data_IF_020213219056
#
_entry.id   IF_020213219056
#
_cell.length_a   1.000
_cell.length_b   1.000
_cell.length_c   1.000
_cell.angle_alpha   90.00
_cell.angle_beta   90.00
_cell.angle_gamma   90.00
#
_symmetry.space_group_name_H-M   'P 1'
#
loop_
_entity.id
_entity.type
_entity.pdbx_description
1 polymer ?
#
# COMPACT_ATOMS: atom_id res chain seq x y z
N UNK A 1 -2.92 65.92 -41.99
CA UNK A 1 -1.66 66.72 -42.20
C UNK A 1 -1.01 66.12 -42.29
N UNK A 2 0.05 66.09 -43.05
CA UNK A 2 1.75 65.38 -42.89
C UNK A 2 2.43 66.46 -42.95
N UNK A 3 3.15 66.43 -42.20
CA UNK A 3 5.07 67.35 -42.31
C UNK A 3 5.42 66.62 -43.07
N UNK A 4 6.51 67.18 -43.91
CA UNK A 4 7.21 66.64 -44.96
C UNK A 4 8.27 67.21 -44.33
N UNK A 5 9.33 65.67 -44.76
CA UNK A 5 11.11 66.12 -44.69
C UNK A 5 11.48 65.20 -46.24
N UNK A 6 11.57 65.54 -46.93
CA UNK A 6 12.82 66.78 -47.51
C UNK A 6 13.43 66.01 -48.03
N UNK A 7 14.01 66.21 -49.28
CA UNK A 7 15.61 65.95 -49.96
C UNK A 7 16.11 64.75 -49.85
N UNK A 8 17.00 64.17 -50.54
CA UNK A 8 17.52 64.66 -52.24
C UNK A 8 17.57 63.23 -52.53
N UNK A 9 17.45 63.29 -54.55
CA UNK A 9 17.34 62.59 -55.54
C UNK A 9 18.71 61.40 -55.37
N UNK A 10 18.25 60.00 -56.52
CA UNK A 10 19.19 59.35 -56.81
C UNK A 10 19.02 57.95 -56.96
N UNK A 11 18.45 57.84 -58.41
CA UNK A 11 17.75 56.59 -59.20
C UNK A 11 16.64 55.85 -58.97
N UNK A 12 15.74 55.87 -59.81
CA UNK A 12 15.05 55.15 -59.99
C UNK A 12 15.49 53.54 -60.58
N UNK A 13 15.42 52.96 -58.99
CA UNK A 13 15.23 51.37 -59.07
C UNK A 13 13.61 50.87 -58.98
N UNK A 14 13.28 50.23 -60.00
CA UNK A 14 11.87 49.79 -60.06
C UNK A 14 11.50 48.99 -58.98
N UNK A 15 11.55 48.68 -57.47
CA UNK A 15 11.37 47.72 -56.46
C UNK A 15 10.25 46.93 -57.08
N UNK A 16 10.21 45.86 -57.51
CA UNK A 16 9.05 44.73 -57.49
C UNK A 16 8.76 44.13 -55.82
N UNK A 17 7.58 44.62 -55.13
CA UNK A 17 7.25 44.71 -54.41
C UNK A 17 6.78 43.10 -54.13
N UNK A 18 6.98 41.87 -54.37
CA UNK A 18 6.51 41.12 -54.21
C UNK A 18 6.06 40.83 -52.82
N UNK A 19 4.22 41.25 -53.04
CA UNK A 19 3.36 40.79 -51.84
C UNK A 19 3.60 39.19 -51.56
N UNK A 20 4.71 38.61 -51.04
CA UNK A 20 4.06 37.32 -50.63
C UNK A 20 3.11 37.35 -49.82
N UNK A 21 1.84 37.00 -50.30
CA UNK A 21 0.60 36.65 -49.62
C UNK A 21 1.10 35.69 -48.38
N UNK A 22 1.74 35.79 -47.50
CA UNK A 22 1.43 34.64 -46.23
C UNK A 22 0.34 34.45 -46.23
N UNK A 23 -0.84 32.98 -47.04
CA UNK A 23 -1.61 32.34 -46.50
C UNK A 23 -1.58 31.68 -45.48
N UNK A 24 -2.17 32.15 -44.24
CA UNK A 24 -2.28 32.13 -42.98
C UNK A 24 -3.37 31.06 -42.87
N UNK A 25 -3.00 29.72 -43.33
CA UNK A 25 -3.97 28.71 -42.99
C UNK A 25 -4.47 28.55 -41.65
N UNK A 26 -5.83 28.91 -41.05
CA UNK A 26 -6.42 28.66 -39.43
C UNK A 26 -5.84 27.17 -39.44
N UNK A 27 -4.96 27.01 -38.49
CA UNK A 27 -5.15 25.77 -38.05
C UNK A 27 -6.22 24.54 -37.61
N UNK A 28 -6.91 24.56 -38.15
CA UNK A 28 -7.99 23.79 -38.00
C UNK A 28 -7.74 22.36 -36.95
N UNK A 29 -7.53 22.60 -35.85
CA UNK A 29 -7.84 22.22 -34.78
C UNK A 29 -9.24 21.06 -34.59
N UNK A 30 -9.12 19.67 -33.67
CA UNK A 30 -10.32 19.13 -33.40
C UNK A 30 -10.85 18.51 -32.21
N UNK A 31 -11.91 18.77 -31.80
CA UNK A 31 -11.62 17.68 -30.30
C UNK A 31 -11.02 16.37 -30.26
N UNK A 32 -10.19 16.12 -29.45
CA UNK A 32 -9.37 14.93 -28.65
C UNK A 32 -10.47 14.69 -27.79
N UNK A 33 -10.67 12.91 -27.76
CA UNK A 33 -11.32 12.08 -27.22
C UNK A 33 -10.87 10.83 -26.57
N UNK A 34 -10.95 10.68 -24.91
CA UNK A 34 -10.39 9.87 -24.13
C UNK A 34 -10.69 8.35 -24.40
N UNK A 35 -11.67 8.04 -25.19
CA UNK A 35 -12.08 6.72 -25.86
C UNK A 35 -12.87 6.60 -26.97
N UNK A 36 -12.48 5.24 -27.85
CA UNK A 36 -13.95 4.73 -28.90
C UNK A 36 -14.23 4.01 -28.64
N UNK A 37 -16.01 3.69 -28.81
CA UNK A 37 -16.36 2.58 -28.89
C UNK A 37 -16.47 1.94 -29.45
N UNK A 38 -17.35 0.81 -29.84
CA UNK A 38 -17.77 -0.65 -30.30
C UNK A 38 -17.70 -0.19 -31.53
N UNK A 39 -18.59 1.02 -32.05
CA UNK A 39 -18.98 1.58 -33.26
C UNK A 39 -17.99 2.07 -33.81
N UNK A 40 -16.97 2.68 -33.30
CA UNK A 40 -16.16 3.54 -34.15
C UNK A 40 -16.11 4.74 -34.06
N UNK A 41 -16.68 5.44 -32.53
CA UNK A 41 -17.43 6.53 -32.35
C UNK A 41 -16.68 7.60 -31.34
N UNK A 42 -16.39 8.34 -30.79
CA UNK A 42 -15.46 9.07 -30.18
C UNK A 42 -16.46 9.23 -28.69
N UNK A 43 -15.37 8.79 -27.93
CA UNK A 43 -16.59 8.98 -26.00
C UNK A 43 -15.41 10.11 -25.48
N UNK A 44 -16.18 10.47 -24.74
CA UNK A 44 -15.30 10.75 -23.40
C UNK A 44 -14.57 12.62 -24.02
N UNK A 45 -15.13 13.71 -24.00
CA UNK A 45 -14.38 14.98 -24.36
C UNK A 45 -13.15 15.07 -23.60
N UNK A 46 -11.97 14.95 -23.50
CA UNK A 46 -10.46 15.26 -23.05
C UNK A 46 -10.55 16.51 -22.75
N UNK A 47 -9.87 16.80 -23.89
CA UNK A 47 -9.84 18.91 -24.27
C UNK A 47 -10.87 19.30 -24.29
N UNK A 48 -10.97 20.17 -23.63
CA UNK A 48 -11.73 21.75 -23.44
C UNK A 48 -11.44 22.61 -24.57
N UNK A 49 -10.34 22.66 -25.38
CA UNK A 49 -9.40 23.32 -26.34
C UNK A 49 -8.93 22.66 -27.66
N UNK A 50 -9.28 23.13 -28.76
CA UNK A 50 -9.26 22.93 -29.94
C UNK A 50 -7.77 22.07 -29.84
N UNK A 51 -7.77 21.42 -30.30
CA UNK A 51 -6.10 20.15 -30.69
C UNK A 51 -5.66 19.64 -32.10
N UNK A 52 -4.46 19.36 -32.18
CA UNK A 52 -4.07 18.75 -33.32
C UNK A 52 -4.75 17.16 -33.09
N UNK A 53 -4.50 16.01 -33.87
CA UNK A 53 -4.03 14.77 -33.57
C UNK A 53 -3.23 14.78 -33.15
N UNK A 54 -2.11 14.67 -33.48
CA UNK A 54 -0.47 14.29 -32.73
C UNK A 54 -0.71 14.84 -31.30
N UNK A 55 -1.07 16.04 -31.04
CA UNK A 55 -1.31 16.35 -29.79
C UNK A 55 -2.34 15.29 -28.75
N UNK A 56 -3.31 15.28 -29.14
CA UNK A 56 -3.98 14.63 -28.73
C UNK A 56 -4.08 12.95 -28.42
N UNK A 57 -3.15 12.61 -29.17
CA UNK A 57 -2.66 10.91 -29.52
C UNK A 57 -1.81 10.72 -28.34
N UNK A 58 -0.91 11.67 -28.27
CA UNK A 58 0.22 11.89 -27.18
C UNK A 58 -0.68 11.71 -25.59
N UNK A 59 -1.63 12.87 -25.57
CA UNK A 59 -2.48 13.03 -24.34
C UNK A 59 -3.10 11.62 -23.92
N UNK A 60 -3.68 11.27 -24.73
CA UNK A 60 -4.52 9.99 -24.66
C UNK A 60 -3.78 8.80 -24.74
N UNK A 61 -2.70 8.92 -24.62
CA UNK A 61 -1.70 7.83 -24.56
C UNK A 61 -1.87 6.27 -26.28
N UNK A 62 -2.76 7.07 -26.79
CA UNK A 62 -3.34 5.77 -28.09
C UNK A 62 -4.30 5.50 -27.97
N UNK A 63 -4.98 5.68 -26.93
CA UNK A 63 -6.31 4.68 -26.39
C UNK A 63 -7.42 5.57 -27.08
N UNK A 64 -7.36 7.46 -27.15
CA UNK A 64 -8.61 7.99 -27.79
C UNK A 64 -8.22 7.80 -28.95
N UNK A 65 -9.16 9.05 -29.49
CA UNK A 65 -9.63 9.67 -30.66
C UNK A 65 -9.91 11.06 -30.97
N UNK A 66 -9.84 11.09 -32.35
CA UNK A 66 -9.69 12.53 -32.76
C UNK A 66 -10.58 12.75 -33.93
N UNK A 67 -11.23 13.94 -33.51
CA UNK A 67 -12.78 14.70 -34.58
C UNK A 67 -12.17 16.07 -35.20
N UNK A 68 -11.97 15.69 -36.11
CA UNK A 68 -11.76 17.53 -37.20
C UNK A 68 -12.65 18.19 -36.74
N UNK A 69 -13.80 18.29 -35.97
CA UNK A 69 -14.91 18.73 -35.78
C UNK A 69 -14.38 19.46 -34.41
N UNK A 70 -14.73 20.43 -34.17
CA UNK A 70 -14.39 21.31 -32.85
C UNK A 70 -16.39 21.08 -32.21
N UNK A 71 -16.39 20.14 -31.13
CA UNK A 71 -17.54 20.67 -30.54
C UNK A 71 -17.52 21.68 -29.01
N UNK A 72 -18.94 22.14 -29.00
CA UNK A 72 -18.98 22.95 -27.69
C UNK A 72 -18.99 21.89 -26.66
N UNK A 73 -19.13 22.36 -25.47
CA UNK A 73 -18.88 21.73 -24.35
C UNK A 73 -20.59 20.85 -24.01
N UNK A 74 -21.24 21.27 -24.97
CA UNK A 74 -23.18 20.59 -24.26
C UNK A 74 -22.80 19.38 -25.73
N UNK A 75 -22.42 20.07 -26.48
CA UNK A 75 -22.57 18.18 -28.25
C UNK A 75 -21.61 17.76 -27.35
N UNK A 76 -20.18 18.29 -27.02
CA UNK A 76 -19.61 17.18 -26.33
C UNK A 76 -20.05 16.18 -25.62
N UNK A 77 -20.89 16.64 -23.89
CA UNK A 77 -21.35 15.97 -23.70
C UNK A 77 -22.72 14.91 -24.12
N UNK A 78 -23.56 15.55 -25.15
CA UNK A 78 -24.42 14.97 -25.54
C UNK A 78 -24.06 13.84 -26.32
N UNK A 79 -22.46 14.08 -27.06
CA UNK A 79 -21.85 12.95 -27.89
C UNK A 79 -21.54 11.58 -26.97
N UNK A 80 -20.67 12.08 -25.93
CA UNK A 80 -20.28 11.21 -24.41
C UNK A 80 -20.98 10.65 -23.88
N UNK A 81 -22.45 11.00 -23.55
CA UNK A 81 -23.75 10.58 -22.79
C UNK A 81 -24.36 10.22 -23.01
N UNK A 82 -25.15 10.76 -24.18
CA UNK A 82 -26.47 10.90 -24.56
C UNK A 82 -26.70 10.17 -26.29
N UNK A 83 -25.41 10.75 -27.19
CA UNK A 83 -25.70 10.60 -28.60
C UNK A 83 -24.80 8.95 -29.10
N UNK A 84 -24.73 8.05 -28.55
CA UNK A 84 -23.44 7.12 -28.68
C UNK A 84 -22.40 7.27 -29.31
N UNK A 85 -21.93 8.62 -28.88
CA UNK A 85 -20.60 8.82 -29.60
C UNK A 85 -20.35 9.92 -30.39
N UNK A 86 -19.52 10.75 -31.01
CA UNK A 86 -18.96 11.85 -32.25
C UNK A 86 -18.93 10.83 -33.50
N UNK A 87 -19.59 11.57 -34.42
CA UNK A 87 -19.73 10.96 -35.78
C UNK A 87 -17.93 11.62 -36.19
N UNK A 88 -17.52 10.56 -37.31
CA UNK A 88 -16.42 11.07 -38.33
C UNK A 88 -14.59 10.76 -37.10
N UNK A 89 -15.23 10.20 -36.39
CA UNK A 89 -14.30 9.80 -34.96
C UNK A 89 -12.56 8.69 -35.67
N UNK A 90 -11.50 9.30 -35.36
CA UNK A 90 -10.52 8.42 -35.87
C UNK A 90 -9.57 8.01 -34.61
N UNK A 91 -9.58 7.03 -34.23
CA UNK A 91 -8.20 6.24 -33.41
C UNK A 91 -6.84 6.69 -33.51
N UNK A 92 -6.55 6.87 -32.56
CA UNK A 92 -4.94 7.61 -32.43
C UNK A 92 -3.83 6.62 -32.97
N UNK A 93 -4.57 5.16 -32.18
CA UNK A 93 -3.41 3.99 -32.62
C UNK A 93 -5.09 2.63 -32.91
N UNK A 94 -4.15 1.80 -33.85
CA UNK A 94 -5.01 0.43 -34.23
C UNK A 94 -4.04 -0.52 -33.95
N UNK A 95 -3.33 -0.53 -33.11
CA UNK A 95 -2.49 -1.68 -32.56
C UNK A 95 -2.19 -1.23 -31.31
N UNK A 96 -1.53 -2.70 -30.26
CA UNK A 96 -1.69 -2.52 -29.25
C UNK A 96 0.02 -1.93 -28.71
N UNK A 97 0.92 -1.48 -30.11
CA UNK A 97 2.04 -1.82 -29.62
C UNK A 97 2.47 0.19 -29.01
N UNK A 98 3.36 -0.39 -27.85
CA UNK A 98 3.92 0.66 -27.20
C UNK A 98 2.68 1.60 -26.14
N UNK A 99 1.73 0.69 -26.62
CA UNK A 99 0.66 1.20 -25.48
C UNK A 99 0.81 0.61 -23.87
N UNK A 100 0.83 1.03 -22.78
CA UNK A 100 1.26 0.89 -21.57
C UNK A 100 -0.15 0.99 -21.08
N UNK A 101 -0.74 0.06 -20.13
CA UNK A 101 -2.20 -0.14 -19.71
C UNK A 101 -1.66 0.12 -17.93
N UNK A 102 -2.92 0.54 -17.49
CA UNK A 102 -2.26 1.05 -15.94
C UNK A 102 -3.33 -0.27 -15.52
N UNK A 103 -2.38 -0.24 -14.13
CA UNK A 103 -3.20 -1.39 -12.71
C UNK A 103 -3.03 -2.84 -13.53
N UNK A 104 -2.10 -3.49 -13.78
CA UNK A 104 -1.82 -4.60 -14.38
C UNK A 104 -3.17 -5.32 -15.40
N UNK A 105 -3.82 -4.10 -16.28
CA UNK A 105 -4.63 -4.56 -17.02
C UNK A 105 -3.73 -4.63 -18.26
N UNK A 106 -4.05 -5.46 -19.40
CA UNK A 106 -3.92 -6.24 -20.88
C UNK A 106 -4.73 -5.60 -21.92
N UNK A 107 -3.65 -4.73 -22.72
CA UNK A 107 -4.08 -4.08 -23.88
C UNK A 107 -4.75 -5.13 -25.10
N UNK A 108 -5.99 -5.43 -25.46
CA UNK A 108 -6.24 -5.86 -26.65
C UNK A 108 -6.82 -5.26 -27.66
N UNK A 109 -6.96 -5.73 -28.80
CA UNK A 109 -8.11 -4.71 -29.77
C UNK A 109 -8.98 -5.05 -29.74
N UNK A 110 -10.44 -4.39 -29.89
CA UNK A 110 -11.87 -4.30 -29.96
C UNK A 110 -12.62 -3.53 -31.14
N UNK A 111 -12.87 -3.83 -32.35
CA UNK A 111 -13.07 -3.32 -33.13
C UNK A 111 -12.20 -2.84 -34.18
N UNK A 112 -10.64 -3.42 -34.03
CA UNK A 112 -9.71 -2.66 -34.39
C UNK A 112 -9.10 -1.41 -33.41
N UNK A 113 -9.76 -0.97 -32.41
CA UNK A 113 -8.85 -0.01 -31.40
C UNK A 113 -8.84 -0.92 -30.56
N UNK A 114 -7.73 -0.35 -29.81
CA UNK A 114 -7.03 -0.82 -28.81
C UNK A 114 -7.82 -0.64 -27.34
N UNK A 115 -7.52 -1.25 -26.40
CA UNK A 115 -8.56 -1.51 -25.27
C UNK A 115 -8.05 -1.83 -23.77
N UNK A 116 -7.88 -1.27 -22.39
CA UNK A 116 -7.53 -2.14 -21.44
C UNK A 116 -8.63 -2.86 -20.84
N UNK A 117 -8.36 -4.20 -21.15
CA UNK A 117 -9.24 -4.80 -20.03
C UNK A 117 -8.25 -5.81 -19.18
N UNK A 118 -8.73 -6.48 -18.05
CA UNK A 118 -8.42 -7.51 -17.33
C UNK A 118 -7.65 -8.75 -17.94
N UNK A 119 -6.52 -9.44 -17.45
CA UNK A 119 -6.63 -10.62 -18.22
C UNK A 119 -7.90 -11.91 -18.15
N UNK A 120 -7.91 -12.09 -19.75
CA UNK A 120 -9.44 -12.75 -19.69
C UNK A 120 -8.25 -15.04 -19.50
N UNK A 121 -7.29 -14.92 -19.59
CA UNK A 121 -6.57 -16.28 -19.30
C UNK A 121 -5.13 -15.85 -18.93
N UNK A 122 -5.00 -17.04 -17.93
CA UNK A 122 -3.43 -17.37 -17.60
C UNK A 122 -2.89 -18.63 -18.82
N UNK A 123 -1.48 -18.08 -18.84
CA UNK A 123 -0.92 -19.43 -19.82
C UNK A 123 -1.06 -21.26 -18.40
N UNK A 124 -1.01 -21.81 -19.46
CA UNK A 124 -1.49 -23.29 -18.77
C UNK A 124 -0.48 -23.73 -18.00
N UNK A 125 -0.22 -24.15 -16.66
CA UNK A 125 0.98 -24.84 -16.08
C UNK A 125 1.60 -25.83 -17.14
N UNK A 126 2.69 -25.85 -17.50
CA UNK A 126 3.19 -26.87 -17.86
C UNK A 126 4.74 -27.36 -17.18
N UNK A 127 5.03 -28.42 -17.56
CA UNK A 127 5.97 -29.27 -17.11
C UNK A 127 7.31 -28.06 -17.14
N UNK A 128 7.67 -27.75 -17.92
CA UNK A 128 8.85 -26.37 -18.14
C UNK A 128 8.61 -25.55 -17.74
N UNK A 129 7.25 -25.08 -17.10
CA UNK A 129 6.73 -23.82 -16.91
C UNK A 129 5.66 -24.04 -16.15
N UNK A 130 6.08 -24.92 -14.45
CA UNK A 130 4.78 -24.35 -13.74
C UNK A 130 4.11 -23.23 -13.22
N UNK A 131 2.85 -23.28 -12.57
CA UNK A 131 2.64 -22.40 -11.75
C UNK A 131 3.10 -22.02 -10.23
N UNK A 132 3.74 -21.60 -9.87
CA UNK A 132 4.03 -21.20 -8.91
C UNK A 132 2.99 -20.52 -8.16
N UNK A 133 2.61 -21.04 -6.98
CA UNK A 133 1.39 -20.56 -5.84
C UNK A 133 2.06 -18.83 -4.90
N UNK A 134 1.31 -18.12 -4.83
CA UNK A 134 1.58 -16.91 -4.39
C UNK A 134 0.71 -16.71 -3.03
N UNK A 135 1.37 -16.18 -1.97
CA UNK A 135 0.56 -15.48 -1.29
C UNK A 135 0.13 -14.24 -0.72
N UNK A 136 -0.78 -13.08 -0.86
CA UNK A 136 -0.53 -11.72 -1.25
C UNK A 136 -1.00 -11.16 0.38
N UNK A 137 -0.99 -9.94 0.29
CA UNK A 137 -0.82 -9.21 1.50
C UNK A 137 -2.36 -9.29 2.47
N UNK A 138 -3.49 -9.80 1.52
CA UNK A 138 -4.46 -10.13 2.78
C UNK A 138 -4.44 -11.66 2.76
N UNK A 139 -3.37 -12.56 3.32
CA UNK A 139 -3.24 -13.75 3.61
C UNK A 139 -3.91 -14.87 2.98
N UNK A 140 -4.35 -14.22 1.82
CA UNK A 140 -4.68 -15.07 0.33
C UNK A 140 -3.74 -16.05 -0.38
N UNK A 141 -4.05 -17.13 -0.95
CA UNK A 141 -2.69 -18.19 -1.43
C UNK A 141 -3.74 -18.25 -2.84
N UNK A 142 -2.75 -18.03 -3.82
CA UNK A 142 -2.97 -17.83 -5.06
C UNK A 142 -2.49 -18.83 -6.12
N UNK A 143 -2.93 -19.60 -6.37
CA UNK A 143 -2.85 -20.80 -7.45
C UNK A 143 -1.24 -20.35 -8.03
N UNK A 144 -1.32 -18.88 -8.78
CA UNK A 144 -0.36 -18.27 -9.00
C UNK A 144 -0.64 -16.90 -9.24
N UNK A 145 0.74 -15.90 -9.41
CA UNK A 145 0.88 -14.41 -9.93
C UNK A 145 -0.15 -13.74 -11.11
N UNK A 146 -0.45 -14.63 -11.89
CA UNK A 146 -1.44 -14.39 -12.89
C UNK A 146 -2.94 -14.67 -12.67
N UNK A 147 -2.93 -15.65 -11.64
CA UNK A 147 -4.43 -15.28 -11.22
C UNK A 147 -4.81 -14.58 -10.60
N UNK A 148 -3.95 -14.43 -9.02
CA UNK A 148 -3.94 -13.39 -8.46
C UNK A 148 -4.51 -11.65 -8.97
N UNK A 149 -3.25 -11.31 -10.19
CA UNK A 149 -3.40 -10.33 -10.76
C UNK A 149 -5.32 -10.14 -11.58
N UNK A 150 -5.66 -11.28 -12.30
CA UNK A 150 -6.69 -11.17 -13.10
C UNK A 150 -7.78 -11.47 -12.06
N UNK A 151 -7.78 -11.86 -10.75
CA UNK A 151 -8.57 -11.81 -10.05
C UNK A 151 -9.44 -10.36 -9.26
N UNK A 152 -8.02 -9.77 -8.87
CA UNK A 152 -7.72 -8.33 -8.72
C UNK A 152 -8.23 -7.87 -9.03
N UNK A 153 -8.06 -7.64 -10.28
CA UNK A 153 -8.04 -6.51 -11.52
C UNK A 153 -9.58 -6.26 -12.05
N UNK A 154 -10.43 -7.80 -11.52
CA UNK A 154 -12.10 -7.52 -11.91
C UNK A 154 -12.77 -7.56 -11.17
N UNK A 155 -12.28 -7.16 -9.49
CA UNK A 155 -12.85 -7.19 -8.86
C UNK A 155 -12.54 -5.50 -7.88
N UNK A 156 -11.86 -4.82 -8.96
CA UNK A 156 -11.16 -3.64 -8.70
C UNK A 156 -10.49 -3.97 -7.28
N UNK A 157 -9.66 -4.79 -6.39
CA UNK A 157 -8.97 -5.03 -5.38
C UNK A 157 -7.46 -4.35 -5.51
N UNK A 158 -7.06 -3.62 -4.80
CA UNK A 158 -5.75 -3.29 -4.72
C UNK A 158 -5.18 -4.04 -3.60
N UNK A 159 -4.59 -5.49 -3.93
CA UNK A 159 -3.67 -6.43 -3.27
C UNK A 159 -2.50 -6.60 -3.92
N UNK A 160 -1.22 -7.56 -3.13
CA UNK A 160 -0.09 -7.22 -3.48
C UNK A 160 0.72 -8.56 -3.37
N UNK A 161 1.79 -8.98 -4.05
CA UNK A 161 2.25 -10.62 -3.52
C UNK A 161 2.99 -9.66 -2.34
N UNK A 162 2.43 -10.90 -1.13
CA UNK A 162 3.48 -11.03 -0.29
C UNK A 162 4.99 -11.58 -0.05
N UNK A 163 4.64 -13.18 -0.50
CA UNK A 163 5.76 -14.03 -1.02
C UNK A 163 5.42 -14.99 -2.10
N UNK A 164 6.26 -15.82 -2.36
CA UNK A 164 5.86 -17.41 -3.48
C UNK A 164 5.58 -18.15 -2.40
N UNK A 165 4.43 -18.91 -2.84
CA UNK A 165 4.24 -20.49 -2.12
C UNK A 165 3.25 -20.20 -1.67
N UNK A 166 2.44 -21.01 -0.64
CA UNK A 166 2.04 -20.82 0.05
C UNK A 166 1.29 -20.33 1.19
N UNK A 167 0.48 -19.09 1.55
CA UNK A 167 0.09 -18.31 2.69
C UNK A 167 0.66 -19.93 4.45
N UNK A 168 1.38 -18.99 5.14
CA UNK A 168 1.95 -19.70 6.23
C UNK A 168 1.13 -19.51 7.56
N UNK A 169 1.60 -19.64 8.84
CA UNK A 169 1.13 -19.00 10.22
C UNK A 169 2.52 -18.67 10.64
N UNK A 170 3.02 -18.40 10.18
CA UNK A 170 4.52 -18.03 11.31
C UNK A 170 5.75 -17.44 9.74
N UNK A 171 6.48 -16.91 10.50
CA UNK A 171 8.00 -16.36 9.99
C UNK A 171 9.13 -17.58 9.51
N UNK A 172 8.84 -19.12 10.46
CA UNK A 172 9.95 -19.52 10.25
C UNK A 172 9.73 -20.88 8.86
N UNK A 173 8.78 -20.45 8.60
CA UNK A 173 9.03 -21.77 6.72
C UNK A 173 8.68 -20.39 5.70
N UNK A 174 8.40 -19.25 5.77
CA UNK A 174 8.69 -18.49 5.06
C UNK A 174 9.70 -17.70 4.40
N UNK A 175 10.25 -17.76 2.79
CA UNK A 175 11.06 -17.48 2.79
C UNK A 175 10.80 -16.03 1.22
N UNK A 176 11.37 -15.03 2.04
CA UNK A 176 11.62 -13.12 1.66
C UNK A 176 12.56 -13.34 0.28
N UNK A 177 12.11 -12.54 -0.26
CA UNK A 177 13.52 -12.10 -1.40
C UNK A 177 14.49 -11.26 -0.38
N UNK A 178 15.44 -11.56 -1.22
CA UNK A 178 16.88 -10.93 -0.47
C UNK A 178 16.83 -9.78 0.13
N UNK A 179 16.30 -8.37 -0.36
CA UNK A 179 16.15 -7.28 0.66
C UNK A 179 14.84 -7.52 1.66
N UNK A 180 13.97 -8.56 1.86
CA UNK A 180 12.76 -8.35 2.43
C UNK A 180 13.28 -9.14 3.68
N UNK A 181 11.93 -8.78 4.56
CA UNK A 181 12.16 -9.28 5.93
C UNK A 181 10.55 -9.87 6.45
N UNK A 182 10.48 -11.31 6.64
CA UNK A 182 9.07 -11.58 7.09
C UNK A 182 8.64 -10.84 8.55
N UNK A 183 7.65 -10.74 8.55
CA UNK A 183 6.99 -9.55 10.00
C UNK A 183 5.90 -10.40 10.24
N UNK A 184 5.13 -10.46 11.59
CA UNK A 184 3.73 -10.61 11.41
C UNK A 184 2.80 -9.65 11.93
N UNK A 185 1.75 -9.86 11.61
CA UNK A 185 0.62 -8.90 12.30
C UNK A 185 0.14 -9.18 13.93
N UNK A 186 -0.79 -8.77 14.36
CA UNK A 186 -1.26 -9.00 15.38
C UNK A 186 -2.32 -10.26 15.49
N UNK A 187 -2.54 -10.98 14.31
CA UNK A 187 -3.25 -11.75 13.89
C UNK A 187 -2.20 -13.70 14.10
N UNK A 188 -0.78 -13.20 13.85
CA UNK A 188 0.50 -13.85 13.47
C UNK A 188 0.74 -14.33 11.86
N UNK A 189 0.14 -13.42 11.51
CA UNK A 189 -0.05 -13.74 10.04
C UNK A 189 1.37 -13.27 9.33
N UNK A 190 2.04 -13.95 8.58
CA UNK A 190 3.53 -13.58 8.32
C UNK A 190 3.68 -12.67 6.41
N UNK A 191 4.28 -11.95 6.66
CA UNK A 191 4.26 -10.93 5.20
C UNK A 191 6.11 -10.09 5.15
N UNK A 192 6.20 -10.64 3.86
CA UNK A 192 7.41 -10.19 3.61
C UNK A 192 7.31 -8.73 2.98
N UNK A 193 8.07 -7.65 4.28
CA UNK A 193 8.24 -6.73 3.33
C UNK A 193 9.41 -5.98 3.37
N UNK A 194 9.81 -4.89 2.91
CA UNK A 194 11.18 -3.97 2.89
C UNK A 194 11.44 -3.30 3.76
N UNK A 195 12.23 -2.93 5.15
CA UNK A 195 12.26 -2.37 6.06
C UNK A 195 12.81 -1.13 5.93
N UNK A 196 12.47 0.13 5.98
CA UNK A 196 13.21 1.19 5.88
C UNK A 196 14.84 1.26 6.32
N UNK A 197 15.15 1.77 5.11
CA UNK A 197 16.79 1.61 5.15
C UNK A 197 17.63 2.96 5.82
N UNK A 198 16.81 3.90 5.64
CA UNK A 198 16.86 5.60 5.68
C UNK A 198 15.93 6.36 6.98
N UNK A 199 17.07 6.20 8.00
CA UNK A 199 15.95 7.36 8.95
C UNK A 199 16.78 8.99 8.76
N UNK A 200 15.99 9.83 9.06
CA UNK A 200 16.46 11.09 9.21
C UNK A 200 17.43 11.07 10.31
N UNK A 201 18.01 11.74 10.31
CA UNK A 201 18.93 11.91 11.62
C UNK A 201 18.70 13.18 12.48
N UNK A 202 17.90 12.52 13.16
CA UNK A 202 16.60 13.40 14.15
C UNK A 202 16.86 12.72 15.57
N UNK A 203 17.52 13.25 16.63
CA UNK A 203 17.68 12.74 17.76
C UNK A 203 16.35 13.02 18.65
N UNK A 204 15.58 12.04 18.92
CA UNK A 204 14.36 12.08 19.89
C UNK A 204 14.09 10.77 20.32
N UNK A 205 15.14 10.47 21.35
CA UNK A 205 14.90 9.33 21.61
C UNK A 205 13.61 8.35 22.36
N UNK A 206 13.91 7.05 22.33
CA UNK A 206 13.11 6.27 21.98
C UNK A 206 13.20 4.84 22.94
N UNK A 207 12.72 4.33 24.08
CA UNK A 207 13.32 3.40 24.47
C UNK A 207 12.32 2.14 24.40
N UNK A 208 13.11 1.13 23.47
CA UNK A 208 12.81 -0.25 23.15
C UNK A 208 12.01 -1.30 23.87
N UNK A 209 11.26 -2.27 24.20
CA UNK A 209 11.04 -3.14 25.00
C UNK A 209 12.15 -4.48 25.06
N UNK A 210 13.34 -4.33 24.10
CA UNK A 210 14.34 -4.65 24.73
C UNK A 210 15.80 -4.63 25.36
N UNK A 211 15.17 -3.55 25.68
CA UNK A 211 15.97 -2.27 26.53
C UNK A 211 16.97 -1.60 26.05
N UNK A 212 16.92 -1.16 24.50
CA UNK A 212 17.95 -0.52 23.94
C UNK A 212 17.13 1.14 23.89
N UNK A 213 18.31 1.82 23.60
CA UNK A 213 17.95 2.74 23.57
C UNK A 213 18.03 3.47 22.15
N UNK A 214 17.08 4.00 21.14
CA UNK A 214 16.86 4.01 19.80
C UNK A 214 17.20 5.79 19.24
N UNK A 215 17.45 6.86 18.97
CA UNK A 215 17.73 7.73 18.34
C UNK A 215 16.15 8.56 17.49
N UNK A 216 15.80 7.29 17.49
CA UNK A 216 13.89 7.84 17.14
C UNK A 216 13.53 7.01 16.77
N UNK A 217 11.40 7.15 16.68
CA UNK A 217 10.69 6.32 16.25
C UNK A 217 11.21 5.14 15.38
N UNK A 218 12.09 5.97 13.78
CA UNK A 218 12.32 5.18 13.14
C UNK A 218 13.10 4.21 13.02
N UNK A 219 13.93 4.53 13.96
CA UNK A 219 15.22 3.47 14.10
C UNK A 219 14.92 2.75 14.97
N UNK A 220 13.65 2.75 15.75
CA UNK A 220 13.12 1.70 16.68
C UNK A 220 12.65 0.88 15.67
N UNK A 221 11.86 1.43 14.55
CA UNK A 221 10.88 1.01 14.07
C UNK A 221 11.80 -0.34 12.42
N UNK A 222 12.56 0.49 12.55
CA UNK A 222 13.86 -0.32 11.39
C UNK A 222 14.46 -1.51 12.40
N UNK A 223 14.83 -1.22 13.40
CA UNK A 223 15.24 -2.60 13.90
C UNK A 223 14.49 -3.36 14.21
N UNK A 224 13.20 -3.08 14.40
CA UNK A 224 11.84 -4.15 14.81
C UNK A 224 11.76 -4.91 13.47
N UNK A 225 11.73 -4.21 12.32
CA UNK A 225 11.34 -4.83 11.02
C UNK A 225 12.68 -6.14 10.87
N UNK A 226 13.58 -5.53 10.63
CA UNK A 226 15.22 -6.17 10.59
C UNK A 226 15.46 -7.38 12.05
N UNK A 227 14.71 -7.47 13.72
CA UNK A 227 14.89 -8.79 13.76
C UNK A 227 14.14 -9.13 14.57
N UNK A 228 13.34 -9.67 14.08
CA UNK A 228 12.27 -10.47 14.22
C UNK A 228 12.18 -11.28 15.44
N UNK A 229 13.45 -11.86 15.79
CA UNK A 229 13.81 -12.56 17.10
C UNK A 229 13.30 -12.07 18.58
N UNK A 230 13.79 -10.50 18.38
CA UNK A 230 13.94 -9.93 19.06
C UNK A 230 12.67 -9.25 19.75
N UNK A 231 11.50 -9.48 19.06
CA UNK A 231 10.05 -8.46 19.23
C UNK A 231 9.96 -7.04 19.36
N UNK A 232 11.01 -6.44 18.90
CA UNK A 232 10.95 -5.20 19.36
C UNK A 232 10.18 -4.12 18.98
N UNK A 233 9.59 -3.31 20.64
CA UNK A 233 8.13 -2.38 20.65
C UNK A 233 8.41 -1.56 21.44
N UNK A 234 7.46 -0.82 20.89
CA UNK A 234 8.02 0.69 21.57
C UNK A 234 8.00 -0.03 23.21
N UNK A 235 8.46 0.79 24.03
CA UNK A 235 8.47 0.79 25.59
C UNK A 235 7.68 2.55 26.04
N UNK A 236 8.30 3.16 26.00
CA UNK A 236 8.28 4.65 26.58
C UNK A 236 9.11 5.75 25.50
N UNK A 237 8.32 6.67 25.81
CA UNK A 237 9.92 7.93 25.28
C UNK A 237 10.90 8.61 26.04
N UNK A 238 12.22 8.88 25.30
CA UNK A 238 13.21 8.91 26.05
C UNK A 238 14.11 8.20 26.43
N UNK A 239 15.44 7.88 26.64
CA UNK A 239 16.18 6.87 26.85
C UNK A 239 15.86 5.66 27.69
N UNK A 240 16.20 4.47 27.42
CA UNK A 240 15.91 2.92 28.70
C UNK A 240 17.54 3.96 29.36
N UNK A 241 17.06 3.46 30.94
CA UNK A 241 17.86 3.33 31.82
C UNK A 241 17.74 2.25 32.67
N UNK A 242 18.93 1.43 32.89
CA UNK A 242 18.92 0.43 33.44
C UNK A 242 18.87 -0.11 35.02
N UNK A 243 18.58 1.88 35.95
CA UNK A 243 17.86 1.70 36.84
C UNK A 243 16.37 1.85 36.66
N UNK A 244 15.58 2.48 35.69
CA UNK A 244 14.76 2.87 35.63
C UNK A 244 13.50 1.77 35.88
N UNK A 245 13.00 2.70 37.16
CA UNK A 245 11.55 2.07 37.80
C UNK A 245 10.30 3.13 36.70
N UNK A 246 9.29 2.23 37.13
CA UNK A 246 8.02 3.29 36.98
C UNK A 246 7.73 4.69 37.16
N UNK A 247 8.85 4.80 38.60
CA UNK A 247 8.74 6.43 39.14
C UNK A 247 9.48 7.23 38.42
N UNK A 248 10.67 6.51 37.34
CA UNK A 248 11.34 7.93 36.52
C UNK A 248 10.59 7.60 35.20
N UNK A 249 9.47 7.02 34.78
CA UNK A 249 9.10 7.21 33.24
C UNK A 249 8.03 7.83 33.49
N UNK A 250 7.95 9.54 32.69
CA UNK A 250 6.74 9.94 32.66
C UNK A 250 6.26 9.44 30.99
N UNK A 251 4.67 8.94 31.08
CA UNK A 251 4.07 8.57 30.13
C UNK A 251 3.20 9.66 29.48
N UNK A 252 2.91 9.82 28.34
CA UNK A 252 1.42 10.47 27.46
C UNK A 252 0.24 10.51 27.72
N UNK A 253 -0.73 11.19 27.51
CA UNK A 253 -1.92 11.29 27.39
C UNK A 253 -2.58 10.25 28.92
N UNK A 254 -3.39 8.86 28.09
CA UNK A 254 -3.94 8.19 28.88
C UNK A 254 -3.23 7.24 29.42
N UNK A 255 -2.22 6.95 28.87
CA UNK A 255 -0.69 5.69 29.44
C UNK A 255 -0.55 5.55 30.74
N UNK A 256 -0.18 4.63 31.34
CA UNK A 256 0.11 4.32 32.47
C UNK A 256 1.48 3.70 32.43
N UNK A 257 2.27 3.75 33.46
CA UNK A 257 3.80 2.87 33.03
C UNK A 257 3.27 1.42 33.99
N UNK A 258 4.03 0.23 33.33
CA UNK A 258 3.79 -0.69 33.82
C UNK A 258 4.78 -1.17 33.31
N UNK A 259 5.18 -1.91 34.70
CA UNK A 259 6.68 -2.86 34.76
C UNK A 259 6.85 -4.02 33.88
N UNK A 260 7.42 -4.49 32.56
CA UNK A 260 7.63 -6.00 32.23
C UNK A 260 8.88 -6.59 33.07
N UNK A 261 8.47 -7.22 34.13
CA UNK A 261 10.04 -7.74 34.80
C UNK A 261 10.52 -8.89 34.56
N UNK A 262 9.97 -9.51 33.64
CA UNK A 262 10.69 -10.59 32.24
C UNK A 262 11.94 -9.30 31.77
N UNK A 263 11.70 -8.57 31.37
CA UNK A 263 12.32 -7.48 30.40
C UNK A 263 13.77 -6.45 31.51
N UNK A 264 12.67 -6.56 32.95
CA UNK A 264 13.10 -5.73 32.97
C UNK A 264 13.31 -3.75 32.88
N UNK A 265 12.58 -3.36 31.88
CA UNK A 265 11.84 -2.25 31.24
C UNK A 265 10.43 -1.89 31.82
N UNK A 266 10.22 -0.70 31.84
CA UNK A 266 9.24 -0.15 32.26
C UNK A 266 8.53 0.17 31.08
N UNK A 267 7.17 0.55 31.09
CA UNK A 267 6.19 0.55 29.50
C UNK A 267 5.01 1.34 29.18
N UNK A 268 5.21 2.49 28.97
CA UNK A 268 3.85 3.50 28.81
C UNK A 268 2.70 2.16 28.11
N UNK A 269 1.54 2.08 28.82
CA UNK A 269 0.78 1.45 28.28
C UNK A 269 -0.79 2.15 28.48
N UNK A 270 -1.77 1.92 27.05
CA UNK A 270 -2.78 2.54 27.40
C UNK A 270 -3.71 2.01 28.35
N UNK A 271 -4.04 2.26 29.54
CA UNK A 271 -5.37 1.78 30.21
C UNK A 271 -6.76 2.16 30.25
N UNK A 272 -6.97 3.09 29.08
CA UNK A 272 -8.69 3.60 29.00
C UNK A 272 -9.45 2.42 28.91
N UNK A 273 -9.40 1.22 28.90
CA UNK A 273 -9.83 -0.11 28.80
C UNK A 273 -11.65 -0.16 29.20
N UNK A 274 -12.51 0.42 28.38
CA UNK A 274 -13.48 -0.02 28.64
C UNK A 274 -14.13 -1.53 28.62
N UNK A 275 -13.62 -2.62 29.57
CA UNK A 275 -13.88 -4.08 29.49
C UNK A 275 -15.60 -4.32 29.88
N UNK A 276 -16.04 -4.57 28.75
CA UNK A 276 -17.92 -4.49 29.25
C UNK A 276 -18.00 -6.31 28.87
N UNK A 277 -18.58 -6.27 30.00
CA UNK A 277 -18.53 -8.01 29.91
C UNK A 277 -19.83 -8.99 28.80
N UNK A 278 -19.36 -8.51 27.68
CA UNK A 278 -19.71 -8.32 26.17
C UNK A 278 -19.09 -9.94 26.05
N UNK A 279 -20.54 -10.54 24.99
CA UNK A 279 -19.64 -11.55 24.03
C UNK A 279 -18.15 -11.48 23.37
N UNK A 280 -18.09 -9.86 22.97
CA UNK A 280 -17.14 -9.67 22.00
C UNK A 280 -15.87 -9.75 22.90
N UNK A 281 -16.04 -9.52 24.37
CA UNK A 281 -14.87 -9.10 25.19
C UNK A 281 -14.42 -10.70 25.50
N UNK A 282 -15.37 -11.65 25.81
CA UNK A 282 -14.53 -13.15 25.58
C UNK A 282 -14.51 -14.11 24.65
N UNK A 283 -14.87 -14.15 23.06
CA UNK A 283 -14.30 -14.05 22.30
C UNK A 283 -12.53 -14.23 22.34
N UNK A 284 -11.72 -13.99 22.40
CA UNK A 284 -10.35 -14.13 22.73
C UNK A 284 -10.30 -15.54 23.57
N UNK A 285 -11.20 -15.85 24.58
CA UNK A 285 -11.25 -16.81 25.33
C UNK A 285 -10.89 -16.38 26.98
N UNK A 286 -10.65 -17.53 27.75
CA UNK A 286 -10.01 -17.64 29.33
C UNK A 286 -8.41 -17.15 28.77
N UNK A 287 -7.29 -16.67 29.58
CA UNK A 287 -6.40 -16.57 29.29
C UNK A 287 -5.24 -16.84 30.53
N UNK A 288 -4.40 -17.59 30.71
CA UNK A 288 -3.46 -17.35 31.40
C UNK A 288 -2.43 -16.61 31.73
N UNK A 289 -2.56 -15.75 33.19
CA UNK A 289 -1.71 -14.88 32.91
C UNK A 289 0.06 -15.07 33.54
N UNK A 290 1.21 -14.57 33.39
CA UNK A 290 2.19 -14.84 33.81
C UNK A 290 2.78 -14.44 35.30
N UNK A 291 1.61 -14.48 35.91
CA UNK A 291 1.23 -14.21 37.29
C UNK A 291 0.60 -15.42 37.86
N UNK A 292 0.05 -16.43 37.21
CA UNK A 292 -0.38 -17.67 37.56
C UNK A 292 -2.19 -17.47 37.44
N UNK A 293 -2.65 -16.06 37.24
CA UNK A 293 -3.76 -15.93 37.74
C UNK A 293 -4.45 -16.11 36.32
N UNK A 294 -5.66 -17.08 36.02
CA UNK A 294 -6.79 -17.43 35.07
C UNK A 294 -7.60 -15.75 35.00
N UNK A 295 -7.16 -15.36 33.34
CA UNK A 295 -7.96 -13.96 33.13
C UNK A 295 -9.67 -14.35 32.22
N UNK A 296 -10.83 -14.01 32.50
CA UNK A 296 -11.83 -14.24 31.49
C UNK A 296 -11.72 -13.70 30.49
N UNK A 297 -10.57 -12.77 30.35
CA UNK A 297 -10.72 -12.29 28.82
C UNK A 297 -9.33 -11.38 29.07
N UNK A 298 -8.80 -11.49 27.37
CA UNK A 298 -7.63 -10.23 27.30
C UNK A 298 -7.57 -9.18 28.05
N UNK A 299 -8.60 -8.40 27.87
CA UNK A 299 -9.15 -6.98 28.31
C UNK A 299 -8.81 -7.10 29.76
N UNK A 300 -9.66 -8.06 30.51
CA UNK A 300 -9.51 -8.04 32.25
C UNK A 300 -8.01 -8.27 32.34
N UNK A 301 -7.12 -8.95 31.76
CA UNK A 301 -5.61 -9.02 32.06
C UNK A 301 -4.95 -8.20 31.96
N UNK A 302 -5.07 -6.90 30.75
CA UNK A 302 -5.14 -5.88 30.51
C UNK A 302 -5.02 -4.90 31.82
N UNK A 303 -6.70 -4.98 32.01
CA UNK A 303 -6.97 -4.39 33.03
C UNK A 303 -6.25 -4.38 34.31
N UNK A 304 -6.11 -5.70 34.66
CA UNK A 304 -4.88 -6.00 35.99
C UNK A 304 -3.68 -5.76 36.11
N UNK A 305 -3.03 -5.94 34.31
CA UNK A 305 -1.71 -4.94 34.59
C UNK A 305 -1.41 -4.07 34.77
N UNK A 306 -2.60 -2.84 33.97
CA UNK A 306 -3.05 -1.61 35.00
C UNK A 306 -2.90 -1.36 36.12
N UNK A 307 -3.74 -1.76 36.74
CA UNK A 307 -4.45 -1.87 38.15
C UNK A 307 -2.95 -2.27 39.11
N UNK A 308 -2.02 -3.29 38.56
CA UNK A 308 -0.71 -3.73 39.56
C UNK A 308 0.38 -2.88 39.24
N UNK A 309 0.10 -1.99 38.24
CA UNK A 309 1.46 -1.45 37.41
C UNK A 309 2.64 -2.80 37.15
N UNK A 310 1.92 -3.76 36.79
CA UNK A 310 3.16 -4.62 36.61
C UNK A 310 2.85 -4.90 35.05
N UNK A 311 3.74 -5.37 34.30
CA UNK A 311 2.87 -5.71 33.23
C UNK A 311 2.71 -7.48 32.57
N UNK A 312 1.54 -8.10 32.86
CA UNK A 312 1.11 -9.58 32.74
C UNK A 312 1.24 -9.97 31.12
N UNK A 313 2.54 -10.82 31.35
CA UNK A 313 2.08 -11.58 30.11
C UNK A 313 1.02 -12.51 29.82
N UNK A 314 0.65 -13.21 28.48
CA UNK A 314 -0.33 -14.15 28.23
C UNK A 314 0.85 -15.46 28.37
N UNK A 315 0.31 -16.27 29.29
CA UNK A 315 1.25 -17.38 29.13
C UNK A 315 0.65 -18.45 27.81
N UNK A 316 -0.85 -18.54 28.21
CA UNK A 316 -1.78 -19.71 27.48
C UNK A 316 -3.03 -19.02 27.44
N UNK A 317 -3.58 -19.40 25.64
CA UNK A 317 -4.78 -19.55 25.98
C UNK A 317 -5.37 -20.39 26.58
N UNK A 318 -6.54 -20.05 27.55
CA UNK A 318 -7.55 -20.84 28.69
C UNK A 318 -7.01 -20.70 29.89
N UNK A 319 -7.43 -21.45 30.52
CA UNK A 319 -7.41 -21.41 31.79
C UNK A 319 -5.48 -21.93 32.46
N UNK A 320 -5.19 -21.19 33.62
CA UNK A 320 -3.82 -21.44 34.24
C UNK A 320 -3.69 -22.75 34.26
N UNK A 321 -2.98 -24.19 34.52
CA UNK A 321 -2.55 -25.30 34.47
C UNK A 321 -2.89 -24.84 36.42
N UNK A 322 -3.34 -25.44 37.36
CA UNK A 322 -3.65 -25.65 38.60
C UNK A 322 -2.11 -26.04 38.56
N UNK A 323 -1.32 -25.70 39.31
CA UNK A 323 -0.04 -26.47 40.12
C UNK A 323 -0.23 -27.99 40.65
N UNK A 324 -0.36 -28.99 39.56
CA UNK A 324 -0.18 -30.12 40.73
C UNK A 324 1.10 -30.26 41.81
N UNK A 325 0.86 -30.16 43.38
CA UNK A 325 1.63 -30.78 43.45
C UNK A 325 2.78 -31.78 43.70
N UNK A 326 4.15 -31.87 42.36
CA UNK A 326 4.74 -32.92 42.12
C UNK A 326 5.02 -32.87 43.66
N UNK A 327 4.30 -34.29 43.99
CA UNK A 327 4.75 -34.88 45.63
C UNK A 327 6.33 -35.19 44.89
N UNK A 328 7.59 -34.78 45.42
CA UNK A 328 8.86 -35.10 45.58
C UNK A 328 8.36 -36.21 46.48
N UNK A 329 8.44 -37.37 46.22
CA UNK A 329 8.52 -38.80 47.17
C UNK A 329 9.92 -38.95 47.25
N UNK A 330 10.37 -38.54 48.53
CA UNK A 330 11.61 -38.76 48.86
C UNK A 330 11.10 -40.39 49.92
N UNK A 331 11.73 -40.81 48.90
CA UNK A 331 12.18 -42.40 49.27
C UNK A 331 13.45 -42.35 50.05
N UNK A 332 13.39 -42.32 51.45
CA UNK A 332 14.36 -42.46 52.42
C UNK A 332 14.85 -43.97 52.08
N UNK A 333 15.95 -44.32 51.54
CA UNK A 333 16.90 -44.83 51.53
C UNK A 333 17.09 -45.69 52.89
N UNK A 334 16.17 -46.61 53.81
CA UNK A 334 16.64 -47.02 55.01
C UNK A 334 18.56 -48.07 54.81
N UNK A 335 19.35 -47.97 55.10
CA UNK A 335 20.67 -48.79 54.83
C UNK A 335 20.19 -49.72 56.26
N UNK A 336 20.16 -51.15 56.10
CA UNK A 336 20.12 -51.89 57.39
C UNK A 336 21.50 -52.95 56.52
N UNK A 337 22.29 -53.37 57.92
CA UNK A 337 23.78 -53.67 57.70
C UNK A 337 24.60 -53.57 57.36
#
# INVERSE_FOLDING_TARGET
MPILIGANGGRRVLACVFFTILSWSPVQGGTCWASVNAEGRCTEAVLRSISSREECCRIVHGFGGWTEETYDNGQAFFFGALGGGAPHCTGCSQSCDGIKCPMDKVCSLRGGSPHCACPTHCPPSTPQQPHVPVCSMEGITYRSECHMIKRNCRLGLIDSISYQGYCQHSCETVKCREDQHCIHDSDHQPYCVRCMDNCPDIYSPMCGTDGVTYDSMCDLNRASCRNKAKNIKYAHRGECNVSSSCSDVKCTGSEVCVLDIRRNVPRCVRCDLNCVNSELDRAGGAMCGSDGVTYPSWCKLRESSCNTGVLIHVERIGDCLSSTPTTLTTTAKTVVR
#
